data_IF_022936858249
#
_entry.id   IF_022936858249
#
_cell.length_a   1.000
_cell.length_b   1.000
_cell.length_c   1.000
_cell.angle_alpha   90.00
_cell.angle_beta   90.00
_cell.angle_gamma   90.00
#
_symmetry.space_group_name_H-M   'P 1'
#
loop_
_entity.id
_entity.type
_entity.pdbx_description
1 polymer ?
#
# COMPACT_ATOMS: atom_id res chain seq x y z
N UNK A 1 -3.53 41.72 -8.85
CA UNK A 1 -4.23 42.43 -8.00
C UNK A 1 -3.55 43.38 -7.32
N UNK A 2 -4.48 44.52 -7.75
CA UNK A 2 -4.15 45.99 -7.27
C UNK A 2 -5.61 46.00 -6.26
N UNK A 3 -5.26 45.65 -4.77
CA UNK A 3 -6.23 45.55 -3.82
C UNK A 3 -6.94 46.82 -4.13
N UNK A 4 -8.68 46.82 -3.53
CA UNK A 4 -9.74 47.82 -4.13
C UNK A 4 -9.03 49.38 -3.29
N UNK A 5 -8.00 49.54 -2.99
CA UNK A 5 -7.91 50.54 -1.90
C UNK A 5 -6.55 51.58 -2.39
N UNK A 6 -6.05 50.80 -3.76
CA UNK A 6 -4.67 51.20 -4.85
C UNK A 6 -5.50 52.42 -5.79
N UNK A 7 -4.69 53.68 -5.72
CA UNK A 7 -4.88 54.62 -6.67
C UNK A 7 -3.42 54.63 -6.92
N UNK A 8 -3.67 55.10 -8.53
CA UNK A 8 -2.42 55.05 -9.74
C UNK A 8 -2.72 56.26 -9.97
N UNK A 9 -1.29 57.39 -9.91
CA UNK A 9 -1.49 58.97 -10.39
C UNK A 9 -0.58 58.98 -11.58
N UNK A 10 -1.00 59.68 -12.21
CA UNK A 10 -0.16 59.85 -14.12
C UNK A 10 -0.03 61.00 -14.42
N UNK A 11 1.27 61.55 -15.07
CA UNK A 11 1.07 62.83 -15.27
C UNK A 11 0.38 62.95 -16.50
N UNK A 12 -0.65 64.22 -17.15
CA UNK A 12 -1.20 64.31 -18.51
C UNK A 12 -0.99 64.00 -19.78
N UNK A 13 -1.28 62.75 -20.12
CA UNK A 13 -0.70 62.42 -21.62
C UNK A 13 -0.57 60.59 -21.22
N UNK A 14 -0.34 60.14 -19.95
CA UNK A 14 -0.09 58.81 -20.15
C UNK A 14 -0.76 57.59 -19.94
N UNK A 15 -1.57 57.07 -20.94
CA UNK A 15 -2.34 55.95 -21.08
C UNK A 15 -1.87 54.73 -20.11
N UNK A 16 -2.36 54.26 -19.12
CA UNK A 16 -1.91 53.26 -18.57
C UNK A 16 -3.17 51.95 -19.10
N UNK A 17 -2.66 50.63 -19.83
CA UNK A 17 -3.34 49.90 -19.92
C UNK A 17 -3.38 48.71 -19.05
N UNK A 18 -4.29 48.43 -17.93
CA UNK A 18 -4.03 46.88 -17.13
C UNK A 18 -4.31 46.14 -18.28
N UNK A 19 -3.55 44.97 -18.83
CA UNK A 19 -3.19 44.42 -19.68
C UNK A 19 -4.04 43.12 -18.14
N UNK A 20 -5.55 42.72 -18.55
CA UNK A 20 -6.48 41.63 -18.20
C UNK A 20 -5.72 40.39 -18.41
N UNK A 21 -4.96 39.69 -17.38
CA UNK A 21 -4.42 38.62 -17.76
C UNK A 21 -5.10 37.52 -18.27
N UNK A 22 -5.33 37.27 -19.82
CA UNK A 22 -6.11 36.88 -20.74
C UNK A 22 -6.29 35.30 -19.98
N UNK A 23 -7.90 35.63 -19.90
CA UNK A 23 -9.18 34.78 -18.94
C UNK A 23 -8.32 33.00 -19.03
N UNK A 24 -7.06 32.77 -18.22
CA UNK A 24 -7.04 31.17 -18.38
C UNK A 24 -7.91 31.03 -17.06
N UNK A 25 -9.11 30.45 -17.09
CA UNK A 25 -9.82 29.94 -16.24
C UNK A 25 -8.60 29.31 -15.46
N UNK A 26 -8.63 29.53 -13.94
CA UNK A 26 -8.26 29.00 -13.03
C UNK A 26 -7.82 27.43 -12.87
N UNK A 27 -8.72 26.76 -13.78
CA UNK A 27 -8.66 25.26 -14.28
C UNK A 27 -7.17 24.93 -14.31
N UNK A 28 -6.37 25.17 -15.45
CA UNK A 28 -5.26 25.07 -15.86
C UNK A 28 -4.30 25.57 -15.35
N UNK A 29 -3.70 25.56 -13.90
CA UNK A 29 -2.75 25.63 -13.74
C UNK A 29 -1.29 24.97 -13.66
N UNK A 30 -0.36 25.35 -14.49
CA UNK A 30 0.54 24.31 -14.73
C UNK A 30 1.43 24.10 -13.41
N UNK A 31 0.94 25.14 -12.28
CA UNK A 31 1.71 24.49 -11.09
C UNK A 31 1.14 23.23 -10.65
N UNK A 32 -0.36 23.38 -10.46
CA UNK A 32 -0.98 21.93 -10.40
C UNK A 32 -0.68 21.07 -10.82
N UNK A 33 -0.24 21.07 -12.18
CA UNK A 33 -0.04 19.72 -12.97
C UNK A 33 1.26 19.20 -12.18
N UNK A 34 2.22 19.98 -12.39
CA UNK A 34 3.16 19.93 -11.74
C UNK A 34 3.49 19.12 -10.24
N UNK A 35 2.68 19.80 -9.41
CA UNK A 35 2.60 19.07 -8.19
C UNK A 35 1.88 17.88 -8.38
N UNK A 36 0.91 17.37 -9.02
CA UNK A 36 0.17 16.23 -9.33
C UNK A 36 0.98 14.89 -9.82
N UNK A 37 1.83 15.48 -10.79
CA UNK A 37 2.73 14.40 -11.07
C UNK A 37 4.17 13.98 -9.94
N UNK A 38 4.22 15.15 -9.37
CA UNK A 38 5.39 14.93 -7.95
C UNK A 38 4.73 13.89 -7.10
N UNK A 39 3.68 14.22 -6.79
CA UNK A 39 2.66 13.24 -5.74
C UNK A 39 2.67 11.80 -6.86
N UNK A 40 2.36 11.87 -7.96
CA UNK A 40 2.71 9.95 -8.77
C UNK A 40 4.11 9.80 -8.26
N UNK A 41 5.12 10.57 -8.99
CA UNK A 41 6.41 9.94 -8.69
C UNK A 41 6.60 9.54 -7.26
N UNK A 42 6.45 10.30 -6.35
CA UNK A 42 6.50 9.76 -5.03
C UNK A 42 6.09 8.70 -4.57
N UNK A 43 4.88 8.61 -5.26
CA UNK A 43 4.12 7.18 -4.94
C UNK A 43 4.64 6.09 -5.68
N UNK A 44 5.02 5.88 -6.60
CA UNK A 44 6.10 5.00 -7.61
C UNK A 44 7.26 4.84 -7.11
N UNK A 45 7.92 5.96 -6.28
CA UNK A 45 8.97 5.69 -5.61
C UNK A 45 8.82 4.50 -4.26
N UNK A 46 8.07 5.03 -3.21
CA UNK A 46 7.43 4.37 -2.49
C UNK A 46 7.25 2.71 -2.46
N UNK A 47 6.53 2.95 -3.51
CA UNK A 47 5.78 1.97 -4.13
C UNK A 47 6.17 0.86 -5.07
N UNK A 48 7.00 0.88 -5.65
CA UNK A 48 7.94 0.14 -6.76
C UNK A 48 6.54 0.08 -7.97
N UNK A 49 5.67 0.86 -7.96
CA UNK A 49 5.11 0.93 -9.54
C UNK A 49 4.56 1.54 -9.97
N UNK A 50 4.80 1.72 -11.25
CA UNK A 50 4.50 2.56 -12.89
C UNK A 50 3.13 3.25 -12.76
N UNK A 51 2.36 2.42 -12.12
CA UNK A 51 0.99 2.99 -12.44
C UNK A 51 0.19 3.66 -11.14
N UNK A 52 0.42 4.36 -11.43
CA UNK A 52 -0.18 5.81 -9.92
C UNK A 52 -1.08 6.62 -10.64
N UNK A 53 -2.30 6.49 -10.05
CA UNK A 53 -3.71 7.08 -9.81
C UNK A 53 -3.52 7.86 -11.38
N UNK A 54 -3.71 7.27 -12.42
CA UNK A 54 -4.42 7.75 -13.56
C UNK A 54 -6.00 7.42 -13.71
N UNK A 55 -6.48 6.92 -12.91
CA UNK A 55 -7.67 6.97 -13.43
C UNK A 55 -8.60 7.90 -13.29
N UNK A 56 -8.51 8.28 -14.24
CA UNK A 56 -9.70 9.40 -14.55
C UNK A 56 -10.86 8.73 -14.79
N UNK A 57 -11.86 8.79 -14.34
CA UNK A 57 -13.41 8.26 -14.97
C UNK A 57 -13.62 7.14 -15.06
N UNK A 58 -13.04 6.04 -16.04
CA UNK A 58 -13.75 4.84 -15.72
C UNK A 58 -13.11 3.76 -15.12
N UNK A 59 -13.71 3.48 -13.94
CA UNK A 59 -13.47 2.17 -13.35
C UNK A 59 -13.06 1.19 -13.58
N UNK A 60 -11.95 0.49 -13.44
CA UNK A 60 -11.60 -1.26 -13.83
C UNK A 60 -11.31 -1.55 -12.15
N UNK A 61 -12.68 -2.68 -12.01
CA UNK A 61 -11.89 -3.29 -10.59
C UNK A 61 -10.57 -3.96 -10.66
N UNK A 62 -10.28 -4.61 -11.68
CA UNK A 62 -8.98 -5.32 -11.73
C UNK A 62 -7.88 -4.45 -11.43
N UNK A 63 -8.25 -3.08 -11.70
CA UNK A 63 -7.18 -2.22 -11.47
C UNK A 63 -6.63 -2.07 -10.08
N UNK A 64 -8.08 -2.01 -9.25
CA UNK A 64 -8.07 -2.20 -8.05
C UNK A 64 -7.40 -2.76 -7.22
N UNK A 65 -7.15 -4.08 -7.97
CA UNK A 65 -7.17 -5.43 -6.98
C UNK A 65 -5.76 -6.08 -7.17
N UNK A 66 -4.55 -5.22 -8.45
CA UNK A 66 -3.70 -4.96 -8.88
C UNK A 66 -2.96 -4.24 -7.59
N UNK A 67 -3.22 -2.85 -7.11
CA UNK A 67 -2.53 -1.79 -6.73
C UNK A 67 -2.48 -2.66 -5.32
N UNK A 68 -3.89 -2.85 -4.74
CA UNK A 68 -4.16 -4.19 -3.16
C UNK A 68 -3.16 -4.76 -2.99
N UNK A 69 -2.74 -5.45 -4.45
CA UNK A 69 -2.08 -6.83 -4.45
C UNK A 69 -0.18 -6.66 -4.45
N UNK A 70 0.01 -5.39 -5.47
CA UNK A 70 1.62 -4.61 -5.29
C UNK A 70 1.98 -4.00 -3.52
N UNK A 71 0.65 -3.36 -2.76
CA UNK A 71 1.25 -2.76 -1.80
C UNK A 71 1.02 -3.99 -0.66
N UNK A 72 0.34 -5.09 -0.49
CA UNK A 72 0.45 -5.58 0.45
C UNK A 72 1.91 -6.40 -0.02
N UNK A 73 2.61 -7.07 -1.31
CA UNK A 73 3.10 -7.61 -1.17
C UNK A 73 5.14 -6.51 -0.89
N UNK A 74 4.57 -5.01 -1.31
CA UNK A 74 5.63 -4.08 -0.48
C UNK A 74 5.77 -3.94 1.24
N UNK A 75 4.37 -4.23 1.43
CA UNK A 75 4.35 -4.33 3.24
C UNK A 75 5.14 -5.43 4.24
N UNK A 76 4.54 -6.71 3.00
CA UNK A 76 5.67 -8.00 3.22
C UNK A 76 6.74 -8.12 3.35
N UNK A 77 7.61 -7.33 2.64
CA UNK A 77 8.97 -6.98 2.48
C UNK A 77 9.27 -6.14 3.69
N UNK A 78 8.48 -5.04 3.81
CA UNK A 78 8.78 -4.71 4.84
C UNK A 78 8.89 -5.31 6.76
N UNK A 79 7.66 -5.94 6.20
CA UNK A 79 7.89 -7.40 7.88
C UNK A 79 9.20 -7.89 8.01
N UNK A 80 9.06 -8.38 6.49
CA UNK A 80 10.16 -9.18 6.51
C UNK A 80 11.91 -8.99 7.01
N UNK A 81 12.24 -7.37 6.20
CA UNK A 81 12.78 -7.18 6.70
C UNK A 81 13.39 -6.01 8.08
N UNK A 82 11.97 -5.71 8.73
CA UNK A 82 11.87 -5.76 10.55
C UNK A 82 11.92 -6.81 10.92
N UNK A 83 11.76 -7.72 10.46
CA UNK A 83 11.56 -9.22 11.20
C UNK A 83 12.79 -9.55 10.67
N UNK A 84 14.21 -9.48 10.18
CA UNK A 84 15.56 -10.01 10.02
C UNK A 84 16.30 -8.95 10.82
N UNK A 85 15.87 -7.90 10.93
CA UNK A 85 16.49 -6.53 12.07
C UNK A 85 16.55 -7.68 13.19
N UNK A 86 15.12 -7.65 13.90
CA UNK A 86 14.48 -8.23 14.93
C UNK A 86 15.48 -9.41 15.88
N UNK A 87 15.53 -10.32 14.35
CA UNK A 87 16.52 -11.76 14.71
C UNK A 87 18.01 -11.64 14.86
N UNK A 88 18.24 -10.54 13.56
CA UNK A 88 19.79 -10.49 13.99
C UNK A 88 20.36 -9.42 15.04
N UNK A 89 19.53 -8.73 15.57
CA UNK A 89 20.01 -7.35 16.53
C UNK A 89 18.91 -7.20 17.90
N UNK A 90 18.09 -8.12 17.94
CA UNK A 90 17.39 -8.05 19.21
C UNK A 90 17.57 -9.29 19.83
N UNK A 91 17.09 -9.91 19.23
CA UNK A 91 17.12 -11.78 19.99
C UNK A 91 18.11 -11.93 20.32
N UNK A 92 19.69 -11.77 19.27
CA UNK A 92 21.06 -12.30 20.05
C UNK A 92 21.06 -11.46 21.54
N UNK A 93 21.05 -9.81 21.80
CA UNK A 93 21.08 -9.23 22.19
C UNK A 93 20.46 -10.31 24.16
N UNK A 94 19.07 -10.18 23.83
CA UNK A 94 18.09 -10.69 24.97
C UNK A 94 18.82 -11.95 25.69
N UNK A 95 18.90 -12.88 24.40
CA UNK A 95 19.23 -14.40 24.18
C UNK A 95 20.91 -14.10 25.51
N UNK A 96 21.85 -13.56 25.45
CA UNK A 96 22.57 -13.09 25.69
C UNK A 96 22.80 -12.64 27.20
N UNK A 97 22.10 -11.89 27.05
CA UNK A 97 21.73 -10.83 28.49
C UNK A 97 21.26 -12.18 29.59
N UNK A 98 20.36 -13.03 29.18
CA UNK A 98 19.86 -13.89 30.02
C UNK A 98 20.63 -15.52 29.81
N UNK A 99 21.14 -16.04 29.01
CA UNK A 99 21.57 -17.27 29.13
C UNK A 99 23.64 -16.86 28.49
N UNK A 100 23.70 -15.85 28.31
CA UNK A 100 25.21 -16.44 27.94
C UNK A 100 25.03 -16.32 26.52
N UNK A 101 26.08 -16.17 25.38
CA UNK A 101 26.80 -16.42 24.51
C UNK A 101 26.09 -18.00 24.14
N UNK A 102 25.21 -17.95 23.24
CA UNK A 102 24.72 -19.30 22.59
C UNK A 102 24.10 -19.18 21.23
N UNK A 103 24.71 -20.28 20.90
CA UNK A 103 24.26 -20.46 19.27
C UNK A 103 22.95 -20.77 19.00
N UNK A 104 21.90 -20.76 19.82
CA UNK A 104 20.64 -21.65 19.35
C UNK A 104 19.55 -19.77 20.02
N UNK A 105 19.48 -18.93 18.50
CA UNK A 105 18.94 -17.73 18.67
C UNK A 105 17.77 -17.64 17.83
N UNK A 106 16.66 -17.32 18.39
CA UNK A 106 15.17 -17.47 17.74
C UNK A 106 15.11 -16.68 16.29
N UNK A 107 14.84 -17.45 15.54
CA UNK A 107 13.93 -16.78 14.78
C UNK A 107 12.65 -15.44 14.90
N UNK A 108 12.67 -14.21 14.06
CA UNK A 108 11.89 -13.80 14.35
C UNK A 108 11.28 -12.90 13.01
N UNK A 109 9.72 -13.83 12.88
CA UNK A 109 9.32 -13.06 11.36
C UNK A 109 7.67 -12.87 11.47
N UNK A 110 7.30 -12.20 10.91
CA UNK A 110 5.61 -10.90 10.31
C UNK A 110 5.00 -12.38 9.95
N UNK A 111 3.91 -13.24 10.18
CA UNK A 111 2.60 -13.22 9.11
C UNK A 111 1.94 -12.91 8.99
N UNK A 112 1.75 -11.90 7.74
CA UNK A 112 0.01 -11.65 7.46
C UNK A 112 -0.73 -12.54 7.03
N UNK A 113 -1.96 -12.56 8.25
CA UNK A 113 -3.19 -13.60 7.36
C UNK A 113 -3.90 -13.14 6.41
N UNK A 114 -3.50 -13.45 4.93
CA UNK A 114 -3.69 -13.33 4.01
C UNK A 114 -5.17 -13.35 3.80
N UNK A 115 -6.49 -12.49 3.91
CA UNK A 115 -7.76 -12.29 3.70
C UNK A 115 -7.90 -13.59 2.45
N UNK A 116 -7.94 -14.68 2.13
CA UNK A 116 -8.18 -15.19 0.91
C UNK A 116 -9.51 -15.68 1.18
N UNK A 117 -10.51 -15.23 0.38
CA UNK A 117 -11.70 -15.80 0.05
C UNK A 117 -11.98 -17.01 0.32
N UNK A 118 -13.47 -17.45 1.48
CA UNK A 118 -13.25 -18.70 2.00
C UNK A 118 -14.01 -19.40 0.91
N UNK A 119 -14.02 -19.37 0.20
CA UNK A 119 -14.83 -20.09 -1.49
C UNK A 119 -13.80 -20.60 -2.08
N UNK A 120 -12.41 -19.61 -2.27
CA UNK A 120 -11.41 -20.41 -2.72
C UNK A 120 -11.01 -21.34 -1.97
N UNK A 121 -10.85 -20.99 -0.84
CA UNK A 121 -10.00 -22.30 -0.02
C UNK A 121 -11.00 -23.66 -0.15
N UNK A 122 -12.39 -22.99 0.22
CA UNK A 122 -13.13 -24.41 -0.13
C UNK A 122 -13.31 -25.13 -1.00
N UNK A 123 -13.12 -24.62 -2.45
CA UNK A 123 -13.06 -25.19 -3.86
C UNK A 123 -11.43 -25.83 -4.15
N UNK A 124 -10.88 -24.99 -3.70
CA UNK A 124 -9.20 -25.73 -3.22
C UNK A 124 -8.67 -27.41 -2.71
N UNK A 125 -10.13 -27.36 -1.75
CA UNK A 125 -10.23 -28.52 -0.87
C UNK A 125 -10.83 -29.41 -1.89
N UNK A 126 -11.76 -28.89 -2.02
CA UNK A 126 -13.07 -30.07 -2.76
C UNK A 126 -12.08 -30.55 -4.27
N UNK A 127 -11.55 -29.56 -5.49
CA UNK A 127 -10.67 -30.24 -6.52
C UNK A 127 -9.36 -31.27 -5.63
N UNK A 128 -9.08 -30.80 -4.09
CA UNK A 128 -7.33 -31.91 -3.83
C UNK A 128 -8.68 -33.46 -3.70
N UNK A 129 -9.67 -32.95 -3.07
CA UNK A 129 -10.54 -33.99 -2.71
C UNK A 129 -10.73 -34.79 -3.75
N UNK A 130 -11.38 -34.10 -4.72
CA UNK A 130 -11.62 -35.14 -6.20
C UNK A 130 -9.98 -35.33 -7.02
N UNK A 131 -9.22 -34.99 -6.90
CA UNK A 131 -7.48 -36.12 -7.62
C UNK A 131 -7.41 -36.77 -6.50
N UNK A 132 -8.01 -36.88 -5.36
CA UNK A 132 -7.86 -38.20 -4.27
C UNK A 132 -6.53 -38.23 -3.01
N UNK A 133 -5.82 -36.68 -3.16
CA UNK A 133 -4.58 -36.42 -2.23
C UNK A 133 -5.65 -36.93 -0.86
N UNK A 134 -5.12 -37.20 0.25
CA UNK A 134 -5.43 -37.72 1.33
C UNK A 134 -4.81 -37.26 2.25
N UNK A 135 -5.87 -36.08 2.66
CA UNK A 135 -5.65 -34.86 3.45
C UNK A 135 -5.98 -35.23 5.02
N UNK A 136 -5.33 -34.77 6.10
CA UNK A 136 -5.51 -35.16 7.28
C UNK A 136 -6.51 -33.91 7.74
N UNK A 137 -7.88 -34.51 8.67
CA UNK A 137 -8.93 -33.32 8.98
C UNK A 137 -8.68 -32.45 9.46
N UNK A 138 -7.22 -32.53 10.55
CA UNK A 138 -6.55 -31.16 11.54
C UNK A 138 -6.27 -30.33 9.97
N UNK A 139 -5.53 -30.43 9.15
CA UNK A 139 -5.21 -29.64 8.07
C UNK A 139 -5.87 -29.16 7.18
N UNK A 140 -7.62 -29.65 7.41
CA UNK A 140 -8.49 -28.85 6.08
C UNK A 140 -9.12 -28.13 7.59
N UNK A 141 -9.35 -28.25 8.78
CA UNK A 141 -10.06 -26.94 9.47
C UNK A 141 -9.03 -26.30 9.43
N UNK A 142 -7.73 -26.32 9.59
CA UNK A 142 -6.60 -24.95 10.03
C UNK A 142 -6.70 -24.41 8.90
N UNK A 143 -7.02 -24.85 7.51
CA UNK A 143 -6.67 -24.35 6.67
C UNK A 143 -8.05 -23.14 5.98
N UNK A 144 -9.20 -24.03 6.23
CA UNK A 144 -10.41 -23.32 6.79
C UNK A 144 -10.71 -21.98 7.88
N UNK A 145 -10.00 -22.53 8.96
CA UNK A 145 -9.96 -21.34 10.11
C UNK A 145 -11.00 -21.91 10.91
N UNK A 146 -11.62 -23.14 10.72
CA UNK A 146 -13.12 -23.60 11.45
C UNK A 146 -12.24 -24.11 12.48
N UNK A 147 -13.04 -23.87 14.39
CA UNK A 147 -12.87 -25.06 15.08
C UNK A 147 -13.13 -26.59 14.62
N UNK A 148 -11.96 -27.59 15.48
CA UNK A 148 -12.29 -28.82 15.39
C UNK A 148 -14.03 -28.99 15.86
N UNK A 149 -14.47 -29.79 15.79
CA UNK A 149 -15.76 -29.60 16.64
C UNK A 149 -15.54 -30.58 17.39
N UNK A 150 -15.78 -31.06 18.81
CA UNK A 150 -15.28 -32.05 19.96
C UNK A 150 -16.17 -33.20 19.95
N UNK A 151 -15.89 -34.12 20.44
CA UNK A 151 -15.96 -35.54 20.43
C UNK A 151 -17.86 -35.54 20.27
N UNK A 152 -18.60 -34.76 20.85
CA UNK A 152 -19.62 -34.81 21.04
C UNK A 152 -20.57 -33.54 20.55
N UNK A 153 -20.74 -32.67 19.65
CA UNK A 153 -21.44 -31.98 18.85
C UNK A 153 -21.41 -32.63 17.18
#
# INVERSE_FOLDING_TARGET
NIGSQGFLRTKPGVKVNILAQGSTSGQNLPQRELIALADRQCDTFILGQTLTSGTAENGNRALGDVHENTKNAMVDAVADFVGEVLTHQLAPAIVTLNWGERDDIPEIWAKREESKDEKAKAERIEILSRIGVAMSKQFVYDDLGVPIPAPDE
#
